data_IF_193357477328
#
_entry.id   IF_193357477328
#
_cell.length_a   1.000
_cell.length_b   1.000
_cell.length_c   1.000
_cell.angle_alpha   90.00
_cell.angle_beta   90.00
_cell.angle_gamma   90.00
#
_symmetry.space_group_name_H-M   'P 1'
#
loop_
_entity.id
_entity.type
_entity.pdbx_description
1 polymer ?
#
# COMPACT_ATOMS: atom_id res chain seq x y z
N UNK A 1 -7.26 5.84 -0.84
CA UNK A 1 -8.36 4.73 -1.55
C UNK A 1 -8.97 4.05 -0.03
N UNK A 2 -10.24 4.32 0.05
CA UNK A 2 -11.00 3.83 1.36
C UNK A 2 -11.81 2.97 1.19
N UNK A 3 -12.89 2.08 2.06
CA UNK A 3 -13.94 1.47 1.64
C UNK A 3 -14.92 2.35 1.62
N UNK A 4 -15.79 2.37 0.33
CA UNK A 4 -16.77 3.37 -0.33
C UNK A 4 -16.45 4.41 -0.86
N UNK A 5 -14.61 4.50 -1.47
CA UNK A 5 -14.33 5.46 -2.50
C UNK A 5 -14.81 4.43 -4.05
N UNK A 6 -15.09 5.45 -4.64
CA UNK A 6 -15.86 5.35 -6.45
C UNK A 6 -14.98 5.53 -6.92
N UNK A 7 -14.19 4.69 -8.21
CA UNK A 7 -13.29 5.36 -9.03
C UNK A 7 -14.19 5.94 -9.97
N UNK A 8 -13.63 7.43 -10.28
CA UNK A 8 -13.42 8.27 -11.18
C UNK A 8 -12.93 8.08 -12.29
N UNK A 9 -13.63 7.85 -13.55
CA UNK A 9 -13.21 7.78 -14.60
C UNK A 9 -13.36 8.99 -16.08
N UNK A 10 -13.54 10.51 -15.42
CA UNK A 10 -13.78 11.38 -15.91
C UNK A 10 -11.94 11.78 -16.20
N UNK A 11 -11.40 11.60 -17.38
CA UNK A 11 -9.75 12.26 -17.42
C UNK A 11 -9.37 13.96 -16.58
N UNK A 12 -10.75 14.77 -17.15
CA UNK A 12 -10.29 16.44 -16.58
C UNK A 12 -10.51 16.20 -15.06
N UNK A 13 -10.75 15.31 -14.25
CA UNK A 13 -11.03 15.26 -12.46
C UNK A 13 -9.70 14.26 -12.06
N UNK A 14 -8.66 13.43 -13.31
CA UNK A 14 -7.66 13.11 -12.62
C UNK A 14 -6.58 13.82 -12.05
N UNK A 15 -6.20 13.39 -10.87
CA UNK A 15 -4.84 14.66 -10.33
C UNK A 15 -3.71 14.18 -11.14
N UNK A 16 -3.18 15.38 -11.25
CA UNK A 16 -1.43 15.48 -12.41
C UNK A 16 -0.63 15.06 -11.52
N UNK A 17 0.57 14.53 -12.06
CA UNK A 17 1.60 14.10 -11.78
C UNK A 17 2.08 14.33 -9.77
N UNK A 18 2.21 15.90 -9.93
CA UNK A 18 2.71 16.67 -8.59
C UNK A 18 1.47 16.08 -7.31
N UNK A 19 0.15 16.35 -7.94
CA UNK A 19 -0.65 16.04 -6.65
C UNK A 19 -1.24 14.56 -6.31
N UNK A 20 -0.75 13.59 -7.29
CA UNK A 20 -0.45 12.01 -7.12
C UNK A 20 0.44 11.90 -6.34
N UNK A 21 1.63 12.48 -6.27
CA UNK A 21 2.66 12.04 -5.25
C UNK A 21 2.36 12.58 -4.07
N UNK A 22 1.84 13.94 -4.19
CA UNK A 22 1.40 14.52 -2.55
C UNK A 22 1.15 13.62 -1.72
N UNK A 23 -0.26 12.88 -2.77
CA UNK A 23 -1.09 12.40 -2.05
C UNK A 23 -0.87 11.25 -1.56
N UNK A 24 0.27 10.44 -2.77
CA UNK A 24 0.97 9.08 -2.33
C UNK A 24 1.48 9.55 -0.84
N UNK A 25 2.49 10.45 -1.04
CA UNK A 25 3.30 10.47 0.13
C UNK A 25 2.62 10.52 1.84
N UNK A 26 1.20 11.64 1.64
CA UNK A 26 0.76 12.08 2.47
C UNK A 26 -0.02 10.59 3.25
N UNK A 27 -0.62 10.02 1.84
CA UNK A 27 -1.17 8.38 2.55
C UNK A 27 -0.31 7.45 3.32
N UNK A 28 1.30 7.61 2.57
CA UNK A 28 2.06 6.38 3.57
C UNK A 28 2.53 7.00 4.61
N UNK A 29 2.63 8.43 4.89
CA UNK A 29 2.76 8.89 6.46
C UNK A 29 1.66 8.60 7.45
N UNK A 30 0.69 8.65 6.57
CA UNK A 30 -0.78 8.16 8.14
C UNK A 30 -0.32 7.03 7.95
N UNK A 31 -0.31 6.22 6.91
CA UNK A 31 -0.21 4.31 7.29
C UNK A 31 0.84 4.17 8.65
N UNK A 32 1.67 5.02 8.11
CA UNK A 32 3.16 4.76 8.89
C UNK A 32 3.12 5.21 10.89
N UNK A 33 2.07 6.72 10.83
CA UNK A 33 1.43 7.16 11.68
C UNK A 33 0.89 6.15 12.77
N UNK A 34 -0.14 5.77 11.66
CA UNK A 34 -0.88 4.67 12.47
C UNK A 34 -0.30 3.03 12.60
N UNK A 35 0.61 2.69 12.21
CA UNK A 35 1.12 1.41 12.47
C UNK A 35 1.79 1.59 13.64
N UNK A 36 2.50 2.79 14.12
CA UNK A 36 3.33 3.08 14.87
C UNK A 36 2.37 3.42 16.59
N UNK A 37 1.12 3.41 16.30
CA UNK A 37 0.23 3.02 17.71
C UNK A 37 -0.57 1.11 17.60
N UNK A 38 0.04 0.67 17.12
CA UNK A 38 -0.44 -0.55 17.26
C UNK A 38 0.09 -1.51 18.03
N UNK A 39 -0.46 -1.88 19.45
CA UNK A 39 0.38 -2.22 20.34
C UNK A 39 0.94 -4.04 20.14
N UNK A 40 2.00 -4.29 20.61
CA UNK A 40 2.74 -5.21 19.85
C UNK A 40 2.09 -6.57 20.04
N UNK A 41 1.40 -6.73 21.02
CA UNK A 41 0.56 -7.76 21.60
C UNK A 41 -0.73 -8.25 20.57
N UNK A 42 -0.69 -7.08 19.67
CA UNK A 42 -1.47 -7.55 18.83
C UNK A 42 -1.32 -8.05 17.19
N UNK A 43 -0.16 -7.41 17.50
CA UNK A 43 0.57 -7.73 16.18
C UNK A 43 1.06 -9.27 16.47
N UNK A 44 1.64 -9.61 17.29
CA UNK A 44 2.20 -11.34 17.70
C UNK A 44 0.92 -11.68 17.65
N UNK A 45 -0.35 -11.28 17.75
CA UNK A 45 -1.55 -12.03 17.80
C UNK A 45 -1.67 -12.64 16.09
N UNK A 46 -2.54 -13.70 16.26
CA UNK A 46 -3.46 -14.47 15.24
C UNK A 46 -3.94 -13.57 14.51
N UNK A 47 -3.09 -14.04 12.78
CA UNK A 47 -3.84 -12.76 11.79
C UNK A 47 -5.20 -12.80 11.34
N UNK A 48 -5.93 -11.76 11.90
CA UNK A 48 -7.48 -11.57 11.61
C UNK A 48 -8.09 -11.79 10.30
N UNK A 49 -7.52 -11.90 9.07
CA UNK A 49 -7.93 -12.59 8.40
C UNK A 49 -7.59 -13.82 8.07
N UNK A 50 -8.63 -14.73 8.25
CA UNK A 50 -8.94 -16.39 8.72
C UNK A 50 -7.68 -16.76 6.70
N UNK A 51 -8.28 -16.18 5.67
CA UNK A 51 -7.44 -17.14 4.80
C UNK A 51 -6.47 -16.74 4.32
N UNK A 52 -5.77 -16.05 5.10
CA UNK A 52 -3.97 -15.07 4.86
C UNK A 52 -3.32 -16.69 6.19
N UNK A 53 -3.52 -16.54 6.87
CA UNK A 53 -3.05 -17.60 8.40
C UNK A 53 -2.03 -18.56 7.89
N UNK A 54 -2.24 -19.19 7.00
CA UNK A 54 -1.29 -20.50 6.55
C UNK A 54 -0.05 -19.62 6.02
N UNK A 55 -0.26 -18.09 5.30
CA UNK A 55 1.40 -17.87 5.13
C UNK A 55 1.50 -16.46 5.34
N UNK A 56 0.43 -16.36 6.56
CA UNK A 56 1.46 -14.98 7.47
C UNK A 56 0.40 -15.30 8.89
N UNK A 57 1.13 -16.26 9.85
CA UNK A 57 0.36 -16.76 10.78
C UNK A 57 0.19 -15.79 11.78
N UNK A 58 0.77 -14.63 12.09
CA UNK A 58 0.32 -13.54 12.82
C UNK A 58 -0.25 -12.37 12.22
N UNK A 59 -0.48 -11.12 13.15
CA UNK A 59 -0.66 -10.07 12.09
C UNK A 59 0.35 -8.81 11.70
N UNK A 60 1.23 -9.16 12.48
CA UNK A 60 2.65 -8.86 12.05
C UNK A 60 3.22 -9.61 11.12
N UNK A 61 3.36 -10.36 10.97
CA UNK A 61 3.91 -11.30 9.81
C UNK A 61 2.73 -10.36 8.37
N UNK A 62 2.07 -10.76 8.49
CA UNK A 62 0.95 -9.88 7.18
C UNK A 62 1.42 -8.87 6.77
N UNK A 63 1.25 -7.72 8.27
CA UNK A 63 2.15 -6.09 8.47
C UNK A 63 3.56 -5.99 7.58
N UNK A 64 3.94 -7.03 7.53
CA UNK A 64 5.47 -7.24 7.69
C UNK A 64 5.56 -7.30 5.92
N UNK A 65 4.85 -8.12 5.42
CA UNK A 65 4.69 -8.92 4.12
C UNK A 65 3.99 -7.08 3.38
N UNK A 66 3.03 -6.71 3.95
CA UNK A 66 2.53 -5.19 3.09
C UNK A 66 3.21 -4.43 3.24
N UNK A 67 4.55 -3.91 3.93
CA UNK A 67 4.89 -2.83 4.40
C UNK A 67 6.60 -3.29 3.61
N UNK A 68 6.80 -4.28 3.36
CA UNK A 68 8.23 -4.79 2.56
C UNK A 68 8.20 -5.04 1.18
N UNK A 69 7.42 -6.58 1.11
CA UNK A 69 7.05 -7.20 -0.08
C UNK A 69 6.68 -6.67 -0.93
N UNK A 70 5.58 -6.28 -0.81
CA UNK A 70 4.36 -5.70 -1.34
C UNK A 70 4.43 -4.45 -1.90
N UNK A 71 4.81 -3.71 -1.24
CA UNK A 71 5.57 -2.38 -1.09
C UNK A 71 6.81 -2.84 -2.72
N UNK A 72 7.60 -3.20 -2.32
CA UNK A 72 8.46 -3.58 -3.49
C UNK A 72 7.87 -4.18 -4.63
N UNK A 73 7.23 -4.70 -5.01
CA UNK A 73 6.67 -5.52 -6.24
C UNK A 73 6.00 -4.38 -6.85
N UNK A 74 5.38 -2.85 -6.08
CA UNK A 74 5.34 -1.71 -7.21
C UNK A 74 6.28 -1.09 -7.68
N UNK A 75 7.34 -0.92 -6.81
CA UNK A 75 8.39 -0.38 -6.89
C UNK A 75 9.06 -1.20 -8.55
N UNK A 76 9.20 -2.26 -8.44
CA UNK A 76 9.16 -3.45 -9.34
C UNK A 76 8.68 -2.94 -11.00
N UNK A 77 6.77 -2.63 -10.59
CA UNK A 77 6.36 -2.06 -12.07
C UNK A 77 6.82 -0.76 -12.17
N UNK A 78 6.58 0.37 -11.35
CA UNK A 78 7.03 1.60 -12.02
C UNK A 78 8.20 1.45 -12.75
N UNK A 79 9.46 0.82 -11.95
CA UNK A 79 10.44 0.33 -12.81
C UNK A 79 10.38 0.46 -13.98
N UNK A 80 9.85 -0.61 -14.68
CA UNK A 80 9.21 -1.49 -15.93
C UNK A 80 8.43 -0.36 -16.24
N UNK A 81 7.33 -0.02 -15.92
CA UNK A 81 6.65 0.83 -16.91
C UNK A 81 7.33 2.23 -17.23
N UNK A 82 8.61 2.95 -16.58
CA UNK A 82 9.53 3.61 -16.47
C UNK A 82 10.67 3.66 -17.78
N UNK A 83 10.83 2.30 -18.26
CA UNK A 83 11.57 1.44 -18.74
C UNK A 83 11.22 1.33 -20.30
N UNK A 84 9.68 1.38 -20.18
CA UNK A 84 8.61 1.34 -21.91
C UNK A 84 8.26 2.34 -22.19
N UNK A 85 7.77 3.17 -21.57
CA UNK A 85 7.63 4.80 -21.82
C UNK A 85 8.82 5.59 -22.28
N UNK A 86 10.15 5.68 -21.85
CA UNK A 86 11.01 6.02 -21.90
C UNK A 86 11.55 5.93 -23.60
N UNK A 87 11.46 4.55 -23.65
CA UNK A 87 12.06 4.07 -24.99
C UNK A 87 10.28 4.43 -26.26
N UNK A 88 9.34 4.96 -25.81
CA UNK A 88 8.34 5.20 -27.04
C UNK A 88 8.32 6.51 -27.37
#
# INVERSE_FOLDING_TARGET
>A
FGRGSEPNYEPATQPGTAELLEKMNLAQSKLLEAYLQVDESVLAGENVLERLRERFPTNGDFATYLLTAHAGLHVGQIALIRKVLVKG
#
